data_IF_375951337737
#
_entry.id   IF_375951337737
#
_cell.length_a   1.000
_cell.length_b   1.000
_cell.length_c   1.000
_cell.angle_alpha   90.00
_cell.angle_beta   90.00
_cell.angle_gamma   90.00
#
_symmetry.space_group_name_H-M   'P 1'
#
loop_
_entity.id
_entity.type
_entity.pdbx_description
1 polymer ?
#
# COMPACT_ATOMS: atom_id res chain seq x y z
N UNK A 1 6.52 2.59 -10.30
CA UNK A 1 6.55 3.17 -9.02
C UNK A 1 5.73 1.18 -8.42
N UNK A 2 5.92 1.02 -7.36
CA UNK A 2 4.95 -0.38 -6.48
C UNK A 2 3.77 0.56 -6.39
N UNK A 3 2.55 0.03 -7.39
CA UNK A 3 1.12 0.14 -7.14
C UNK A 3 0.67 0.46 -5.61
N UNK A 4 1.48 0.32 -5.28
CA UNK A 4 0.92 -0.65 -3.75
C UNK A 4 1.82 0.10 -2.73
N UNK A 5 1.35 1.39 -2.15
CA UNK A 5 1.61 1.58 -0.28
C UNK A 5 1.20 0.21 -0.15
N UNK A 6 1.71 -0.73 0.84
CA UNK A 6 1.67 -1.37 1.86
C UNK A 6 0.53 -0.59 3.30
N UNK A 7 -0.65 -0.02 2.97
CA UNK A 7 -1.47 -0.11 3.35
C UNK A 7 -2.85 1.09 3.22
N UNK A 8 -3.34 0.25 3.12
CA UNK A 8 -5.11 1.09 3.42
C UNK A 8 -5.70 0.31 4.13
N UNK A 9 -5.69 0.33 5.47
CA UNK A 9 -6.18 -0.65 6.88
C UNK A 9 -7.71 -1.08 6.21
N UNK A 10 -7.22 -2.70 6.14
CA UNK A 10 -8.61 -3.58 5.96
C UNK A 10 -8.35 -4.39 6.82
N UNK A 11 -8.97 -4.36 7.96
CA UNK A 11 -9.11 -5.74 8.47
C UNK A 11 -7.86 -6.20 9.12
N UNK A 12 -6.68 -6.06 8.47
CA UNK A 12 -5.47 -6.73 8.94
C UNK A 12 -4.51 -6.23 9.92
N UNK A 13 -4.49 -6.61 11.20
CA UNK A 13 -3.81 -6.38 12.60
C UNK A 13 -2.54 -7.03 12.07
N UNK A 14 -1.64 -6.31 11.75
CA UNK A 14 -0.06 -7.03 11.43
C UNK A 14 0.34 -7.01 12.90
N UNK A 15 1.05 -7.89 13.22
CA UNK A 15 1.45 -8.48 15.36
C UNK A 15 3.23 -8.61 14.72
N UNK A 16 3.73 -8.82 13.58
CA UNK A 16 5.22 -9.23 13.40
C UNK A 16 5.68 -9.04 12.21
N UNK A 17 6.43 -8.06 11.87
CA UNK A 17 7.20 -7.56 10.62
C UNK A 17 8.53 -8.41 10.54
N UNK A 18 8.84 -8.48 9.63
CA UNK A 18 10.45 -9.17 9.63
C UNK A 18 10.81 -8.19 8.04
N UNK A 19 11.98 -8.03 8.35
CA UNK A 19 12.18 -7.46 7.00
C UNK A 19 13.53 -7.89 6.70
N UNK A 20 14.23 -8.57 5.39
CA UNK A 20 15.57 -8.89 5.17
C UNK A 20 16.18 -8.17 4.29
N UNK A 21 16.76 -7.37 4.24
CA UNK A 21 18.05 -6.71 3.30
C UNK A 21 18.94 -7.90 3.20
N UNK A 22 18.65 -8.24 1.66
CA UNK A 22 19.87 -9.21 1.46
C UNK A 22 20.78 -8.71 1.02
N UNK A 23 22.13 -9.90 1.64
CA UNK A 23 23.44 -9.02 1.02
C UNK A 23 23.77 -8.30 -0.35
N UNK A 24 24.20 -7.08 -0.41
CA UNK A 24 24.61 -6.71 -1.39
C UNK A 24 26.47 -5.94 -1.56
N UNK A 25 26.63 -6.74 -2.68
CA UNK A 25 28.30 -6.48 -2.70
C UNK A 25 28.48 -5.09 -2.39
N UNK A 26 29.90 -5.32 -1.50
CA UNK A 26 30.95 -3.39 -1.31
C UNK A 26 29.85 -2.78 -0.69
N UNK A 27 28.38 -3.07 -0.30
CA UNK A 27 27.46 -2.29 0.35
C UNK A 27 26.88 -2.57 1.63
N UNK A 28 26.40 -3.68 1.90
CA UNK A 28 26.10 -4.82 3.12
C UNK A 28 26.08 -6.21 3.33
N UNK A 29 26.40 -6.46 4.35
CA UNK A 29 25.77 -8.08 4.54
C UNK A 29 24.57 -8.03 4.81
N UNK A 30 24.13 -9.30 4.57
CA UNK A 30 22.21 -9.53 4.66
C UNK A 30 22.10 -8.77 6.30
N UNK A 31 21.24 -8.36 6.34
CA UNK A 31 20.34 -7.56 7.87
C UNK A 31 18.94 -8.26 7.75
N UNK A 32 18.82 -8.66 8.69
CA UNK A 32 17.41 -9.03 9.50
C UNK A 32 16.55 -8.45 10.58
N UNK A 33 15.63 -7.27 10.36
CA UNK A 33 14.82 -6.73 11.22
C UNK A 33 13.49 -7.33 11.77
N UNK A 34 13.42 -7.38 12.72
CA UNK A 34 12.13 -7.90 13.22
C UNK A 34 11.58 -7.65 14.04
N UNK A 35 10.31 -6.68 13.69
CA UNK A 35 9.64 -6.15 15.01
C UNK A 35 8.10 -7.09 15.53
N UNK A 36 7.89 -7.18 16.45
CA UNK A 36 6.72 -7.42 17.15
C UNK A 36 5.65 -6.95 17.70
N UNK A 37 4.47 -6.67 18.45
CA UNK A 37 3.72 -5.91 18.89
C UNK A 37 4.55 -5.71 20.51
N UNK A 38 4.44 -4.55 21.12
CA UNK A 38 4.97 -4.27 22.14
C UNK A 38 6.71 -4.43 21.89
N UNK A 39 7.38 -4.68 21.19
CA UNK A 39 9.00 -5.11 20.89
C UNK A 39 8.89 -4.40 19.36
N UNK A 40 9.56 -3.11 19.64
CA UNK A 40 9.66 -2.48 17.88
C UNK A 40 11.39 -2.13 17.89
N UNK A 41 11.95 -2.89 17.98
CA UNK A 41 13.94 -2.66 18.37
C UNK A 41 14.20 -1.30 17.04
N UNK A 42 15.36 -0.65 17.83
CA UNK A 42 15.85 0.22 16.84
C UNK A 42 17.59 -0.05 16.08
N UNK A 43 17.24 -1.87 16.12
CA UNK A 43 18.64 -2.59 15.54
C UNK A 43 18.02 -3.50 15.08
N UNK A 44 19.14 -4.23 13.99
CA UNK A 44 18.96 -5.39 13.89
C UNK A 44 19.30 -6.44 14.70
N UNK A 45 18.59 -7.92 14.20
CA UNK A 45 18.61 -8.59 15.22
C UNK A 45 19.61 -9.25 15.92
N UNK A 46 20.96 -8.74 14.90
CA UNK A 46 22.31 -9.13 15.60
C UNK A 46 22.67 -7.66 16.59
N UNK A 47 22.09 -7.12 17.03
CA UNK A 47 21.92 -5.56 18.07
C UNK A 47 22.97 -4.43 16.78
N UNK A 48 23.31 -4.62 16.03
CA UNK A 48 23.71 -3.57 14.92
C UNK A 48 23.20 -2.38 14.26
N UNK A 49 23.21 -1.31 13.71
CA UNK A 49 22.11 -0.65 13.74
C UNK A 49 22.29 0.47 12.49
N UNK A 50 23.41 -0.40 11.72
CA UNK A 50 23.70 0.11 10.38
C UNK A 50 24.40 -1.31 9.65
N UNK A 51 24.13 -1.39 8.33
CA UNK A 51 25.06 -2.55 7.30
C UNK A 51 25.70 -1.58 6.48
N UNK A 52 27.20 -2.19 6.24
CA UNK A 52 28.34 -1.80 5.15
C UNK A 52 29.55 -1.42 6.40
N UNK A 53 31.05 -1.24 5.60
CA UNK A 53 32.04 -0.78 6.12
C UNK A 53 32.05 0.85 6.00
N UNK A 54 32.58 1.16 6.73
CA UNK A 54 33.44 2.81 6.32
C UNK A 54 32.56 3.65 6.91
N UNK A 55 32.80 5.00 6.89
CA UNK A 55 31.79 6.43 7.36
C UNK A 55 30.18 6.29 6.66
N UNK A 56 30.63 6.25 5.67
CA UNK A 56 29.03 6.16 5.13
C UNK A 56 28.19 5.08 4.82
N UNK A 57 27.49 4.91 5.98
CA UNK A 57 26.70 3.51 6.05
C UNK A 57 25.44 3.64 4.86
N UNK A 58 25.56 2.05 4.41
CA UNK A 58 24.48 2.14 3.42
C UNK A 58 23.34 1.67 3.29
N UNK A 59 23.10 1.01 4.68
CA UNK A 59 21.62 1.17 5.18
C UNK A 59 22.06 1.30 6.72
N UNK A 60 20.95 1.54 7.31
CA UNK A 60 20.73 2.27 8.83
C UNK A 60 19.67 1.80 8.97
N UNK A 61 19.19 1.98 10.74
CA UNK A 61 17.94 2.48 11.56
C UNK A 61 17.95 3.33 11.90
N UNK A 62 16.79 4.04 12.52
CA UNK A 62 16.90 5.48 12.88
C UNK A 62 15.46 5.20 13.48
N UNK A 63 15.63 5.47 15.00
CA UNK A 63 14.63 5.60 15.87
C UNK A 63 14.26 7.25 15.83
N UNK A 64 13.12 7.00 15.67
CA UNK A 64 11.87 8.79 15.25
C UNK A 64 11.21 8.49 16.32
N UNK A 65 10.52 7.60 17.16
CA UNK A 65 10.10 7.39 18.65
C UNK A 65 10.30 6.37 18.91
N UNK A 66 10.33 6.63 20.63
CA UNK A 66 10.97 5.50 21.25
C UNK A 66 10.07 3.86 21.33
N UNK A 67 10.22 3.07 20.91
CA UNK A 67 9.66 1.98 20.48
C UNK A 67 8.41 2.10 20.09
N UNK A 68 8.33 2.81 19.36
CA UNK A 68 7.20 3.19 18.47
C UNK A 68 6.87 3.36 17.03
N UNK A 69 8.53 4.02 16.84
CA UNK A 69 8.27 4.50 15.04
C UNK A 69 9.95 4.38 14.63
N UNK A 70 9.95 3.13 13.96
CA UNK A 70 11.60 3.51 13.37
C UNK A 70 11.32 3.31 11.95
N UNK A 71 12.61 3.87 11.57
CA UNK A 71 12.88 4.26 9.86
C UNK A 71 13.90 3.57 9.19
N UNK A 72 14.15 2.87 8.25
CA UNK A 72 15.19 1.70 8.26
C UNK A 72 15.31 2.52 6.32
N UNK A 73 16.57 3.20 5.94
CA UNK A 73 16.88 3.50 5.00
C UNK A 73 18.18 2.49 4.35
N UNK A 74 17.74 2.15 3.47
CA UNK A 74 18.57 1.52 2.45
C UNK A 74 19.07 2.51 1.09
N UNK A 75 20.05 3.07 1.58
CA UNK A 75 20.43 4.03 0.37
C UNK A 75 21.21 3.22 -0.81
N UNK A 76 21.61 2.17 -1.02
CA UNK A 76 22.34 1.39 -1.81
C UNK A 76 21.68 0.44 -2.99
N UNK A 77 20.31 0.56 -2.26
CA UNK A 77 19.07 0.43 -3.04
C UNK A 77 18.07 0.87 -3.31
N UNK A 78 17.99 2.51 -3.09
CA UNK A 78 16.88 3.65 -3.11
C UNK A 78 15.56 3.67 -2.41
N UNK A 79 15.79 2.39 -1.31
CA UNK A 79 14.75 1.97 -0.54
C UNK A 79 14.61 2.21 1.10
N UNK A 80 13.53 3.16 1.66
CA UNK A 80 12.79 3.27 2.68
C UNK A 80 11.88 2.81 3.57
N UNK A 81 12.10 2.21 4.59
CA UNK A 81 11.14 1.39 5.24
C UNK A 81 10.96 2.45 6.50
N UNK A 82 9.42 1.87 6.61
CA UNK A 82 8.74 2.49 8.08
C UNK A 82 8.06 1.41 8.99
N UNK A 83 8.47 1.29 10.27
CA UNK A 83 7.49 0.78 10.93
C UNK A 83 7.43 1.69 12.02
N UNK A 84 5.70 1.43 12.60
CA UNK A 84 5.05 2.04 14.09
C UNK A 84 4.60 0.90 14.34
N UNK A 85 4.23 1.19 15.55
CA UNK A 85 3.03 0.82 16.68
C UNK A 85 1.89 1.61 16.52
N UNK A 86 0.81 1.17 16.44
CA UNK A 86 0.06 2.25 16.74
C UNK A 86 -1.18 1.09 17.76
N UNK A 87 -1.26 1.27 18.95
CA UNK A 87 -1.69 0.57 19.53
C UNK A 87 -0.95 -0.92 19.85
N UNK A 88 -1.74 -1.80 19.49
CA UNK A 88 -1.40 -3.05 19.51
C UNK A 88 -1.02 -3.66 18.33
N UNK A 89 -0.92 -3.33 17.54
CA UNK A 89 -0.63 -3.35 15.56
C UNK A 89 0.47 -2.94 15.34
N UNK A 90 1.15 -3.32 14.32
CA UNK A 90 2.06 -2.50 13.71
C UNK A 90 2.02 -2.64 12.28
N UNK A 91 2.18 -1.25 11.53
CA UNK A 91 2.42 -0.62 10.29
C UNK A 91 3.38 -0.89 9.68
N UNK A 92 3.20 -0.82 8.18
CA UNK A 92 4.64 -0.88 7.49
C UNK A 92 4.51 0.13 6.30
N UNK A 93 4.96 1.02 5.72
CA UNK A 93 4.78 1.61 4.76
C UNK A 93 6.58 1.49 4.27
N UNK A 94 6.56 1.46 2.66
CA UNK A 94 7.75 1.43 1.80
C UNK A 94 7.78 1.75 0.92
N UNK A 95 9.46 2.68 0.35
CA UNK A 95 9.29 3.30 -0.69
C UNK A 95 10.40 2.40 -1.41
N UNK A 96 10.52 1.61 -2.88
CA UNK A 96 11.45 1.11 -3.27
C UNK A 96 11.49 1.83 -4.65
N UNK A 97 12.05 2.09 -5.75
CA UNK A 97 12.40 1.91 -7.09
C UNK A 97 12.07 0.85 -7.75
N UNK A 98 11.02 1.21 -9.14
CA UNK A 98 10.48 0.74 -9.62
C UNK A 98 11.27 -0.76 -10.08
N UNK A 99 12.08 -0.46 -10.74
CA UNK A 99 12.80 -1.64 -11.79
C UNK A 99 13.31 -2.67 -10.70
N UNK A 100 13.98 -1.70 -8.98
CA UNK A 100 14.29 -2.60 -8.14
C UNK A 100 12.99 -3.80 -7.66
N UNK A 101 11.34 -3.22 -7.41
CA UNK A 101 10.72 -3.42 -7.39
C UNK A 101 10.00 -4.98 -8.02
N UNK A 102 9.78 -4.51 -9.23
CA UNK A 102 9.71 -5.44 -10.40
C UNK A 102 10.79 -6.47 -11.09
N UNK A 103 12.34 -6.83 -9.80
CA UNK A 103 13.03 -7.62 -10.50
C UNK A 103 12.88 -8.68 -9.85
N UNK A 104 11.94 -9.36 -9.63
CA UNK A 104 11.55 -10.72 -8.95
C UNK A 104 11.43 -11.76 -10.29
N UNK A 105 11.81 -13.02 -9.51
CA UNK A 105 12.26 -14.24 -10.46
C UNK A 105 10.48 -14.97 -10.47
N UNK A 106 10.01 -15.74 -11.46
CA UNK A 106 8.74 -16.53 -11.86
C UNK A 106 7.90 -17.51 -10.65
N UNK A 107 9.63 -17.92 -10.11
CA UNK A 107 9.23 -18.54 -8.72
C UNK A 107 8.69 -17.90 -7.38
N UNK A 108 8.76 -16.50 -7.86
CA UNK A 108 8.01 -15.75 -6.42
C UNK A 108 7.13 -15.09 -7.00
N UNK A 109 6.04 -15.67 -7.07
CA UNK A 109 4.67 -15.24 -7.59
C UNK A 109 3.88 -14.62 -6.39
N UNK A 110 3.74 -14.92 -5.32
CA UNK A 110 3.33 -14.42 -4.07
C UNK A 110 4.11 -13.13 -3.64
N UNK A 111 4.10 -12.04 -4.11
CA UNK A 111 3.95 -10.46 -3.45
C UNK A 111 2.93 -9.92 -3.48
N UNK A 112 2.40 -9.72 -2.27
CA UNK A 112 1.26 -8.89 -1.83
C UNK A 112 1.43 -7.40 -2.33
N UNK A 113 2.74 -6.46 -2.21
CA UNK A 113 3.50 -5.45 -2.86
C UNK A 113 3.16 -5.13 -4.39
N UNK A 114 3.16 -5.97 -5.00
CA UNK A 114 3.15 -6.23 -6.56
C UNK A 114 1.37 -6.11 -6.74
N UNK A 115 1.52 -7.92 -6.61
CA UNK A 115 0.13 -8.37 -6.87
C UNK A 115 -1.15 -8.21 -6.34
N UNK A 116 -1.18 -7.57 -5.10
CA UNK A 116 -2.00 -7.52 -4.02
C UNK A 116 -2.33 -8.98 -3.53
N UNK A 117 -3.79 -8.99 -2.44
CA UNK A 117 -4.08 -10.35 -2.05
C UNK A 117 -4.59 -11.23 -2.98
N UNK A 118 -4.17 -12.63 -2.77
CA UNK A 118 -4.95 -13.43 -3.77
C UNK A 118 -6.55 -13.34 -3.78
N UNK A 119 -7.51 -13.76 -4.97
CA UNK A 119 -9.09 -13.65 -4.82
C UNK A 119 -9.39 -14.31 -3.80
N UNK A 120 -9.01 -15.62 -3.01
CA UNK A 120 -9.72 -16.10 -1.59
C UNK A 120 -9.05 -15.82 -0.54
N UNK A 121 -8.42 -14.51 -0.33
CA UNK A 121 -7.85 -13.53 1.05
C UNK A 121 -8.57 -12.18 0.87
N UNK A 122 -9.10 -11.68 -0.57
CA UNK A 122 -9.95 -10.61 -0.49
C UNK A 122 -11.42 -10.59 0.40
N UNK A 123 -11.35 -10.01 1.20
CA UNK A 123 -12.74 -9.83 1.89
C UNK A 123 -13.78 -9.42 0.87
N UNK A 124 -14.54 -10.38 0.51
CA UNK A 124 -15.98 -9.96 -0.55
C UNK A 124 -16.66 -9.32 0.00
N UNK A 125 -17.07 -8.23 -0.79
CA UNK A 125 -17.83 -7.48 0.26
C UNK A 125 -19.55 -8.23 -0.58
N UNK A 126 -19.83 -8.91 -0.35
CA UNK A 126 -21.49 -10.08 -0.39
C UNK A 126 -22.42 -9.01 -0.47
N UNK A 127 -22.76 -8.10 0.39
CA UNK A 127 -23.45 -7.07 0.76
C UNK A 127 -23.72 -5.98 0.10
N UNK A 128 -22.58 -5.25 -0.67
CA UNK A 128 -22.20 -3.50 -0.91
C UNK A 128 -22.44 -2.65 0.07
N UNK A 129 -21.33 -3.29 1.19
CA UNK A 129 -20.88 -2.42 2.06
C UNK A 129 -20.02 -0.91 1.48
N UNK A 130 -18.49 -2.18 1.38
CA UNK A 130 -17.84 -1.50 0.16
C UNK A 130 -17.98 -0.75 -1.06
N UNK A 131 -19.31 -1.54 -1.28
CA UNK A 131 -20.09 -0.72 -3.01
C UNK A 131 -20.82 0.58 -2.47
N UNK A 132 -21.14 0.57 -1.50
CA UNK A 132 -22.13 1.73 -0.73
C UNK A 132 -21.06 2.99 -0.52
N UNK A 133 -19.48 2.00 0.36
CA UNK A 133 -18.60 3.17 0.67
C UNK A 133 -17.75 3.97 -0.55
N UNK A 134 -17.90 2.77 -1.64
CA UNK A 134 -17.37 3.34 -3.31
C UNK A 134 -18.47 4.54 -4.20
N UNK A 135 -19.87 4.05 -3.63
CA UNK A 135 -20.68 5.29 -4.12
C UNK A 135 -21.38 4.90 -5.04
N UNK A 136 -20.86 2.97 -5.22
CA UNK A 136 -22.49 2.23 -6.26
C UNK A 136 -23.47 1.86 -5.44
N UNK A 137 -24.59 2.93 -5.69
CA UNK A 137 -26.05 2.89 -5.06
C UNK A 137 -26.58 1.22 -5.77
N UNK A 138 -26.76 0.29 -4.80
CA UNK A 138 -27.56 -0.57 -4.91
C UNK A 138 -28.86 -1.08 -4.00
N UNK A 139 -29.87 -1.77 -4.40
CA UNK A 139 -31.43 -1.38 -4.33
C UNK A 139 -31.00 -1.76 -2.50
N UNK A 140 -31.70 -1.65 -1.37
CA UNK A 140 -32.09 -1.70 -0.33
C UNK A 140 -32.42 -3.40 0.05
N UNK A 141 -31.41 -3.97 0.31
CA UNK A 141 -31.81 -5.21 1.43
C UNK A 141 -30.82 -5.38 2.54
N UNK A 142 -32.12 -5.64 3.66
CA UNK A 142 -31.92 -5.57 4.70
C UNK A 142 -30.72 -5.40 5.70
N UNK A 143 -30.60 -4.46 6.73
CA UNK A 143 -29.72 -4.12 7.17
C UNK A 143 -28.95 -5.33 7.86
N UNK A 144 -27.63 -5.74 7.69
CA UNK A 144 -26.94 -6.58 8.78
C UNK A 144 -26.32 -5.96 9.73
N UNK A 145 -26.40 -6.38 10.43
CA UNK A 145 -25.87 -6.06 12.10
C UNK A 145 -25.30 -5.15 11.90
N UNK A 146 -25.63 -3.63 11.60
CA UNK A 146 -24.42 -2.58 11.95
C UNK A 146 -24.24 -2.70 13.76
N UNK A 147 -22.76 -2.70 14.15
CA UNK A 147 -22.50 -2.74 15.79
C UNK A 147 -23.19 -1.65 16.39
N UNK A 148 -23.82 -2.12 17.21
CA UNK A 148 -24.48 -1.08 17.73
C UNK A 148 -24.38 0.39 18.23
N UNK A 149 -24.07 1.35 17.44
CA UNK A 149 -23.39 2.78 17.70
C UNK A 149 -22.65 3.51 16.51
N UNK A 150 -22.52 2.67 14.99
CA UNK A 150 -21.86 3.28 14.23
C UNK A 150 -22.70 3.48 12.81
N UNK A 151 -22.97 4.12 12.58
CA UNK A 151 -23.77 4.84 11.01
C UNK A 151 -22.83 5.09 10.23
N UNK A 152 -22.81 4.34 8.66
CA UNK A 152 -22.07 5.06 7.74
C UNK A 152 -22.16 6.69 7.88
N UNK A 153 -23.03 7.06 8.29
CA UNK A 153 -22.83 8.89 7.72
C UNK A 153 -22.31 9.36 9.09
N UNK A 154 -22.03 8.42 10.40
CA UNK A 154 -20.85 9.11 11.53
C UNK A 154 -19.65 8.53 11.90
N UNK A 155 -19.57 7.24 10.98
CA UNK A 155 -18.29 6.44 10.27
C UNK A 155 -17.33 8.11 9.53
N UNK A 156 -18.18 7.94 8.62
CA UNK A 156 -17.64 9.36 7.18
C UNK A 156 -16.96 10.28 7.80
N UNK A 157 -18.04 10.98 8.85
CA UNK A 157 -18.00 12.55 9.41
C UNK A 157 -16.85 12.11 10.17
N UNK A 158 -16.17 10.86 11.30
CA UNK A 158 -15.48 10.56 11.99
C UNK A 158 -13.81 10.80 11.24
N UNK A 159 -13.95 9.79 9.68
CA UNK A 159 -12.72 9.56 8.90
C UNK A 159 -12.23 10.75 8.07
N UNK A 160 -13.16 12.10 8.02
CA UNK A 160 -13.72 12.79 7.25
C UNK A 160 -12.97 14.35 7.88
N UNK A 161 -12.75 14.45 9.28
CA UNK A 161 -12.51 14.93 10.21
C UNK A 161 -10.81 14.79 9.83
N UNK A 162 -10.04 13.60 9.62
CA UNK A 162 -8.76 13.83 9.96
C UNK A 162 -8.18 13.57 8.08
N UNK A 163 -9.02 12.87 7.50
CA UNK A 163 -8.85 12.67 6.06
C UNK A 163 -9.94 13.37 5.02
N UNK A 164 -9.57 14.44 5.01
CA UNK A 164 -10.84 15.24 3.99
C UNK A 164 -10.59 15.00 2.79
N UNK A 165 -9.66 14.10 2.35
CA UNK A 165 -10.06 13.08 0.42
C UNK A 165 -10.54 12.33 1.00
N UNK A 166 -11.65 11.67 -0.26
CA UNK A 166 -12.59 10.72 -0.21
C UNK A 166 -11.69 9.41 -1.27
N UNK A 167 -10.22 9.27 -0.45
CA UNK A 167 -9.26 8.11 -1.57
C UNK A 167 -9.18 7.04 -0.79
N UNK A 168 -8.64 6.06 -0.56
CA UNK A 168 -8.02 4.64 -0.04
C UNK A 168 -8.16 4.88 1.36
N UNK A 169 -7.52 5.65 2.35
CA UNK A 169 -7.06 5.92 3.30
C UNK A 169 -8.49 6.48 3.90
N UNK A 170 -9.52 7.12 3.25
CA UNK A 170 -10.49 7.62 3.60
C UNK A 170 -11.58 6.39 3.68
N UNK A 171 -11.45 5.71 2.84
CA UNK A 171 -12.26 4.46 2.80
C UNK A 171 -12.28 3.58 3.74
N UNK A 172 -10.73 3.00 3.73
CA UNK A 172 -10.57 2.21 4.70
C UNK A 172 -10.49 2.46 6.26
N UNK A 173 -10.38 3.70 6.51
CA UNK A 173 -11.04 4.42 8.02
C UNK A 173 -12.67 4.34 7.98
N UNK A 174 -13.23 4.30 6.96
CA UNK A 174 -14.93 3.95 7.20
C UNK A 174 -15.22 2.89 7.22
N UNK A 175 -14.67 2.15 6.17
CA UNK A 175 -15.07 0.37 6.66
C UNK A 175 -14.23 -0.13 7.58
N UNK A 176 -13.15 0.24 8.11
CA UNK A 176 -12.55 -0.74 9.54
C UNK A 176 -13.59 -0.04 10.77
N UNK A 177 -13.78 1.45 10.62
CA UNK A 177 -14.58 1.82 11.67
C UNK A 177 -16.03 0.96 12.25
N UNK A 178 -16.70 0.68 10.56
CA UNK A 178 -18.11 0.28 10.47
C UNK A 178 -17.56 -1.44 11.37
N UNK A 179 -16.49 -1.98 10.98
CA UNK A 179 -16.53 -3.35 10.61
C UNK A 179 -16.30 -3.58 12.45
N UNK A 180 -15.27 -2.73 13.30
CA UNK A 180 -14.45 -2.90 14.18
C UNK A 180 -15.38 -2.48 15.07
N UNK A 181 -15.80 -0.71 14.94
CA UNK A 181 -16.54 -0.23 15.86
C UNK A 181 -15.42 0.79 16.98
N UNK A 182 -13.99 0.56 16.39
CA UNK A 182 -12.89 0.77 17.81
C UNK A 182 -11.88 2.18 16.29
N UNK A 183 -12.43 3.19 17.20
CA UNK A 183 -11.81 4.85 16.65
C UNK A 183 -10.47 4.72 16.50
N UNK A 184 -9.48 4.00 16.95
CA UNK A 184 -8.23 3.78 16.86
C UNK A 184 -7.66 3.81 14.91
N UNK A 185 -8.93 2.46 14.32
CA UNK A 185 -8.78 2.77 13.01
C UNK A 185 -8.41 3.59 12.63
N UNK A 186 -8.91 4.89 12.85
CA UNK A 186 -9.18 6.27 12.46
C UNK A 186 -7.40 6.75 12.57
N UNK A 187 -7.08 6.42 13.52
CA UNK A 187 -5.21 6.67 13.43
C UNK A 187 -4.70 5.74 12.53
N UNK A 188 -4.66 4.71 12.29
CA UNK A 188 -4.29 3.90 11.46
C UNK A 188 -4.10 4.58 10.00
N UNK A 189 -5.31 4.81 9.46
CA UNK A 189 -5.49 5.16 8.35
C UNK A 189 -5.04 6.27 7.94
N UNK A 190 -4.70 7.44 9.13
CA UNK A 190 -4.84 8.79 9.03
C UNK A 190 -2.73 8.33 8.91
N UNK A 191 -2.28 7.52 10.18
CA UNK A 191 -0.56 7.22 9.54
C UNK A 191 -0.41 7.10 8.33
N UNK A 192 -0.77 6.21 7.98
CA UNK A 192 -0.87 5.66 5.98
C UNK A 192 -0.59 6.44 5.55
N UNK A 193 -1.82 7.63 5.40
CA UNK A 193 -1.42 8.76 4.74
C UNK A 193 0.11 9.47 4.80
N UNK A 194 0.12 9.95 6.40
CA UNK A 194 1.23 10.99 6.79
C UNK A 194 2.36 9.89 5.91
N UNK A 195 2.22 8.43 6.03
CA UNK A 195 3.56 7.99 5.68
C UNK A 195 3.94 7.73 4.01
N UNK A 196 2.71 7.97 3.34
CA UNK A 196 2.54 8.03 1.78
C UNK A 196 3.10 9.68 1.35
N UNK A 197 3.12 10.76 2.06
CA UNK A 197 3.45 11.90 2.23
C UNK A 197 5.00 12.16 2.22
N UNK A 198 5.16 11.32 3.73
CA UNK A 198 6.79 11.38 4.05
C UNK A 198 7.39 10.32 3.13
N UNK A 199 7.30 9.67 2.06
CA UNK A 199 8.02 8.75 1.44
C UNK A 199 7.91 9.20 0.49
N UNK A 200 6.84 9.66 -0.39
CA UNK A 200 6.77 9.98 -2.07
C UNK A 200 6.67 11.44 -2.30
N UNK A 201 8.05 11.94 -2.79
CA UNK A 201 7.86 13.21 -3.43
C UNK A 201 7.01 13.83 -3.71
N UNK A 202 6.56 13.30 -4.90
CA UNK A 202 5.23 14.28 -5.68
C UNK A 202 3.60 13.76 -4.99
N UNK A 203 3.12 14.74 -4.90
CA UNK A 203 1.94 14.97 -3.85
C UNK A 203 0.67 14.32 -4.58
N UNK A 204 0.81 14.81 -6.16
CA UNK A 204 -0.18 13.91 -6.99
C UNK A 204 0.05 12.19 -6.96
N UNK A 205 0.63 11.96 -5.97
CA UNK A 205 0.75 10.14 -6.15
C UNK A 205 0.21 10.22 -4.69
N UNK A 206 0.00 11.05 -4.20
CA UNK A 206 -0.05 10.82 -2.03
C UNK A 206 -1.72 10.13 -2.01
N UNK A 207 -2.58 10.54 -2.67
CA UNK A 207 -3.62 10.11 -2.81
C UNK A 207 -4.24 9.15 -4.23
N UNK A 208 -4.49 8.04 -3.55
CA UNK A 208 -4.97 6.82 -4.17
C UNK A 208 -6.41 6.85 -4.18
N UNK A 209 -7.29 7.02 -5.98
CA UNK A 209 -8.64 6.75 -5.80
C UNK A 209 -8.81 5.74 -6.22
N UNK A 210 -10.03 5.01 -5.75
CA UNK A 210 -10.88 3.64 -6.74
C UNK A 210 -11.16 4.20 -8.04
N UNK A 211 -10.80 3.20 -8.61
CA UNK A 211 -11.16 3.10 -10.35
C UNK A 211 -12.89 3.37 -10.37
N UNK A 212 -13.17 4.35 -10.55
CA UNK A 212 -14.61 4.41 -10.97
C UNK A 212 -14.96 3.16 -12.19
N UNK A 213 -15.77 2.81 -12.14
CA UNK A 213 -16.18 1.52 -13.55
C UNK A 213 -16.87 2.48 -14.44
N UNK A 214 -16.12 3.48 -15.27
CA UNK A 214 -16.46 3.81 -16.35
C UNK A 214 -15.76 3.30 -17.37
N UNK A 215 -16.77 2.60 -17.88
CA UNK A 215 -17.03 1.36 -19.14
C UNK A 215 -15.79 1.15 -19.59
N UNK A 216 -15.31 -0.32 -19.81
CA UNK A 216 -14.59 -0.87 -20.88
C UNK A 216 -14.62 0.31 -22.34
N UNK A 217 -14.01 0.68 -22.90
CA UNK A 217 -14.62 1.11 -23.79
C UNK A 217 -14.57 -0.27 -25.03
N UNK A 218 -15.90 -0.48 -25.23
CA UNK A 218 -16.75 -1.11 -26.01
C UNK A 218 -15.49 -1.27 -27.73
N UNK A 219 -15.11 -2.06 -27.63
CA UNK A 219 -13.94 -2.64 -29.40
C UNK A 219 -15.35 -2.42 -29.96
N UNK A 220 -15.67 -1.20 -30.55
CA UNK A 220 -16.13 -0.95 -32.11
C UNK A 220 -15.34 -2.14 -33.13
N UNK A 221 -16.54 -2.68 -33.54
CA UNK A 221 -15.79 -3.30 -34.40
C UNK A 221 -15.59 -2.44 -35.99
N UNK A 222 -14.51 -2.66 -36.25
CA UNK A 222 -14.50 -1.51 -37.27
C UNK A 222 -15.40 -1.86 -38.60
N UNK A 223 -16.05 -1.17 -39.00
CA UNK A 223 -16.89 -0.89 -40.09
C UNK A 223 -16.10 -0.82 -41.41
N UNK A 224 -16.15 -1.98 -42.36
CA UNK A 224 -15.64 -1.88 -43.94
C UNK A 224 -16.32 -0.41 -44.57
N UNK A 225 -14.73 0.10 -44.74
CA UNK A 225 -14.78 1.36 -45.86
C UNK A 225 -13.77 0.73 -47.00
N UNK A 226 -14.00 0.17 -47.63
CA UNK A 226 -13.13 0.40 -49.27
C UNK A 226 -12.77 1.38 -49.58
N UNK A 227 -11.65 1.99 -49.93
CA UNK A 227 -11.56 2.57 -51.20
C UNK A 227 -9.88 2.87 -51.40
N UNK A 228 -9.46 2.56 -52.24
CA UNK A 228 -8.09 3.71 -52.85
C UNK A 228 -6.70 2.93 -52.81
N UNK A 229 -6.34 1.39 -54.04
CA UNK A 229 -5.28 1.60 -54.20
C UNK A 229 -4.93 2.48 -55.22
N UNK A 230 -3.73 3.04 -55.01
CA UNK A 230 -3.31 3.45 -55.65
C UNK A 230 -1.27 3.35 -55.33
N UNK A 231 -0.91 2.85 -56.12
CA UNK A 231 0.54 2.47 -56.30
C UNK A 231 2.06 2.96 -55.89
N UNK A 232 3.21 2.57 -56.08
CA UNK A 232 4.19 3.15 -56.51
C UNK A 232 5.23 3.98 -55.21
N UNK A 233 6.08 3.48 -54.64
CA UNK A 233 7.68 3.01 -55.27
C UNK A 233 8.71 2.83 -54.41
N UNK A 234 9.51 1.57 -54.23
CA UNK A 234 10.83 0.94 -53.86
C UNK A 234 11.82 2.06 -52.61
N UNK A 235 11.91 1.29 -52.10
CA UNK A 235 13.61 0.85 -52.42
C UNK A 235 13.69 -0.01 -50.50
N UNK A 236 14.63 -1.32 -50.99
CA UNK A 236 15.26 -2.00 -50.09
C UNK A 236 16.66 -1.10 -49.40
N UNK A 237 16.93 -1.40 -48.35
CA UNK A 237 18.90 -1.65 -47.88
C UNK A 237 18.55 -2.17 -46.74
N UNK A 238 18.95 -3.59 -46.68
CA UNK A 238 20.08 -4.18 -45.69
C UNK A 238 19.94 -4.02 -44.58
#
# INVERSE_FOLDING_TARGET
MCPWSLDPVLLLQIRQITIIFKAHRECTEQKVYQAVTDDLPAAFVDGSTSGGDGEVKSLRIVEKESGRYVEMHARHIGTTVFVRQLGRYLTLALRMPEDLAMAYEESQDLQLCVNGCPLSERIDDGQGQVSAILGHTLPHTSPAQAWPGHTLETASAQCHEKMPVRDIYFQSCVFDLLTTGDANFTAAAHSALQDVEALHPRKERWHIFPISGHGAPRAGSPGSLSLGLTCLILIVFL
#
